data_IF_761590070181
#
_entry.id   IF_761590070181
#
_cell.length_a   1.000
_cell.length_b   1.000
_cell.length_c   1.000
_cell.angle_alpha   90.00
_cell.angle_beta   90.00
_cell.angle_gamma   90.00
#
_symmetry.space_group_name_H-M   'P 1'
#
loop_
_entity.id
_entity.type
_entity.pdbx_description
1 polymer ?
#
# COMPACT_ATOMS: atom_id res chain seq x y z
N UNK A 1 -33.04 -27.11 27.04
CA UNK A 1 -33.24 -25.86 25.71
C UNK A 1 -32.45 -25.41 24.84
N UNK A 2 -31.80 -24.58 26.42
CA UNK A 2 -30.70 -23.16 26.21
C UNK A 2 -29.84 -23.63 25.15
N UNK A 3 -28.96 -25.10 25.52
CA UNK A 3 -27.79 -25.70 24.16
C UNK A 3 -28.22 -25.89 22.85
N UNK A 4 -29.52 -25.59 22.10
CA UNK A 4 -30.04 -25.35 21.15
C UNK A 4 -30.19 -23.80 20.64
N UNK A 5 -30.18 -23.06 21.17
CA UNK A 5 -30.07 -21.43 20.64
C UNK A 5 -28.46 -20.81 20.85
N UNK A 6 -27.55 -21.99 21.50
CA UNK A 6 -25.89 -21.28 21.70
C UNK A 6 -25.42 -21.76 20.42
N UNK A 7 -25.87 -22.81 19.86
CA UNK A 7 -24.81 -23.02 18.67
C UNK A 7 -24.79 -21.97 17.49
N UNK A 8 -26.40 -21.35 16.98
CA UNK A 8 -26.97 -20.50 16.00
C UNK A 8 -25.83 -19.28 16.60
N UNK A 9 -26.18 -18.98 17.99
CA UNK A 9 -25.55 -17.78 17.51
C UNK A 9 -23.88 -17.51 18.03
N UNK A 10 -22.95 -18.59 18.24
CA UNK A 10 -21.66 -19.02 18.16
C UNK A 10 -21.09 -18.69 16.87
N UNK A 11 -21.75 -19.27 16.09
CA UNK A 11 -22.03 -19.50 14.50
C UNK A 11 -22.19 -18.28 13.73
N UNK A 12 -22.98 -16.91 14.07
CA UNK A 12 -23.79 -15.84 13.86
C UNK A 12 -22.56 -14.89 14.13
N UNK A 13 -21.93 -15.26 15.18
CA UNK A 13 -21.22 -14.34 16.30
C UNK A 13 -19.74 -14.55 15.13
N UNK A 14 -19.01 -15.74 14.95
CA UNK A 14 -18.16 -15.85 14.49
C UNK A 14 -18.04 -15.16 12.76
N UNK A 15 -19.47 -15.63 12.31
CA UNK A 15 -19.51 -15.14 10.89
C UNK A 15 -19.69 -13.43 10.66
N UNK A 16 -19.76 -12.43 11.90
CA UNK A 16 -20.17 -11.38 11.70
C UNK A 16 -18.92 -11.02 12.27
N UNK A 17 -17.71 -11.46 13.46
CA UNK A 17 -16.43 -11.01 13.41
C UNK A 17 -15.18 -11.65 12.28
N UNK A 18 -15.76 -12.61 11.90
CA UNK A 18 -14.87 -13.01 10.19
C UNK A 18 -15.68 -11.13 8.87
N UNK A 19 -16.88 -11.30 9.30
CA UNK A 19 -16.84 -10.02 8.06
C UNK A 19 -16.88 -8.85 8.96
N UNK A 20 -16.88 -8.45 10.09
CA UNK A 20 -15.80 -7.31 10.66
C UNK A 20 -14.08 -7.42 10.40
N UNK A 21 -13.50 -8.33 10.66
CA UNK A 21 -12.65 -8.72 10.17
C UNK A 21 -11.96 -8.67 8.32
N UNK A 22 -12.90 -8.81 7.64
CA UNK A 22 -12.62 -9.08 6.52
C UNK A 22 -13.51 -6.97 5.95
N UNK A 23 -13.85 -6.44 6.62
CA UNK A 23 -14.79 -5.14 6.30
C UNK A 23 -13.55 -4.26 5.40
N UNK A 24 -13.42 -3.93 4.17
CA UNK A 24 -12.45 -2.90 3.79
C UNK A 24 -12.40 -1.74 4.89
N UNK A 25 -11.24 -0.86 4.77
CA UNK A 25 -10.97 0.02 5.76
C UNK A 25 -11.83 1.42 5.13
N UNK A 26 -12.82 2.23 5.77
CA UNK A 26 -13.25 3.24 5.83
C UNK A 26 -12.85 4.02 4.27
N UNK A 27 -13.96 4.61 3.17
CA UNK A 27 -13.33 5.13 2.04
C UNK A 27 -12.14 6.45 2.39
N UNK A 28 -11.79 7.27 3.56
CA UNK A 28 -11.16 8.23 4.33
C UNK A 28 -9.57 7.83 3.83
N UNK A 29 -9.54 7.07 4.48
CA UNK A 29 -7.55 6.54 4.67
C UNK A 29 -7.39 5.18 3.32
N UNK A 30 -7.29 5.95 2.20
CA UNK A 30 -5.61 5.48 1.12
C UNK A 30 -4.85 5.74 1.03
N UNK A 31 -3.98 4.74 0.26
CA UNK A 31 -2.74 5.35 0.22
C UNK A 31 -2.07 4.37 -1.13
N UNK A 32 -1.13 5.20 -1.82
CA UNK A 32 -0.89 4.37 -2.97
C UNK A 32 1.03 3.73 -2.90
N UNK A 33 1.36 2.47 -3.15
CA UNK A 33 2.75 2.18 -2.50
C UNK A 33 3.36 1.84 -4.28
N UNK A 34 4.35 2.20 -4.26
CA UNK A 34 5.35 2.41 -5.19
C UNK A 34 6.12 0.99 -4.95
N UNK A 35 5.42 0.02 -5.30
CA UNK A 35 6.39 -1.46 -5.05
C UNK A 35 7.26 -1.68 -5.53
N UNK A 36 7.76 -1.03 -6.73
CA UNK A 36 8.94 -1.53 -7.35
C UNK A 36 10.22 -0.50 -6.73
N UNK A 37 9.85 0.54 -6.07
CA UNK A 37 10.61 1.65 -5.24
C UNK A 37 10.92 0.91 -4.12
N UNK A 38 9.88 0.33 -3.14
CA UNK A 38 9.56 -0.25 -1.79
C UNK A 38 10.29 -1.16 -1.98
N UNK A 39 10.41 -1.90 -2.93
CA UNK A 39 11.27 -3.40 -2.21
C UNK A 39 12.52 -3.32 -2.82
N UNK A 40 13.04 -2.20 -2.77
CA UNK A 40 14.67 -2.05 -2.92
C UNK A 40 15.35 -1.84 -1.45
N UNK A 41 14.19 -0.84 -0.54
CA UNK A 41 14.41 0.01 0.83
C UNK A 41 15.31 -1.05 1.77
N UNK A 42 15.01 -2.41 2.10
CA UNK A 42 16.30 -3.03 3.05
C UNK A 42 17.67 -2.99 2.57
N UNK A 43 18.23 -3.94 1.52
CA UNK A 43 19.62 -3.44 1.35
C UNK A 43 19.94 -3.15 -0.06
N UNK A 44 19.03 -2.53 -0.78
CA UNK A 44 19.04 -2.75 -2.64
C UNK A 44 19.15 -3.26 -3.00
N UNK A 45 18.68 -4.59 -2.60
CA UNK A 45 18.26 -5.78 -3.45
C UNK A 45 16.66 -5.82 -3.63
N UNK A 46 16.37 -6.67 -4.96
CA UNK A 46 14.51 -6.33 -4.66
C UNK A 46 14.42 -7.78 -3.98
N UNK A 47 13.08 -7.49 -2.98
CA UNK A 47 12.72 -8.04 -1.75
C UNK A 47 11.42 -7.78 -1.35
N UNK A 48 10.30 -8.38 -1.42
CA UNK A 48 8.96 -8.07 -0.88
C UNK A 48 8.70 -8.03 0.71
N UNK A 49 9.70 -8.12 1.58
CA UNK A 49 9.69 -8.41 2.66
C UNK A 49 9.80 -6.49 3.47
N UNK A 50 10.34 -5.67 2.66
CA UNK A 50 9.99 -4.24 3.09
C UNK A 50 8.14 -3.90 2.72
N UNK A 51 8.25 -4.28 1.28
CA UNK A 51 6.38 -4.26 0.78
C UNK A 51 5.49 -4.60 1.86
N UNK A 52 5.70 -5.61 2.71
CA UNK A 52 5.08 -6.54 3.45
C UNK A 52 5.14 -5.80 4.99
N UNK A 53 6.25 -5.24 5.26
CA UNK A 53 6.52 -4.22 6.25
C UNK A 53 5.51 -2.94 6.48
N UNK A 54 5.77 -2.47 5.07
CA UNK A 54 5.09 -1.29 4.99
C UNK A 54 3.30 -1.41 4.93
N UNK A 55 2.61 -2.20 4.93
CA UNK A 55 1.30 -2.91 4.41
C UNK A 55 0.79 -2.97 5.51
N UNK A 56 1.76 -4.23 6.78
CA UNK A 56 1.77 -4.44 7.54
C UNK A 56 1.09 -3.32 9.14
N UNK A 57 2.01 -1.85 9.16
CA UNK A 57 2.33 -0.80 8.78
C UNK A 57 0.61 0.17 8.90
N UNK A 58 0.61 -0.22 8.03
CA UNK A 58 -0.80 0.93 7.05
C UNK A 58 -1.82 0.28 7.48
N UNK A 59 -1.99 -1.47 7.57
CA UNK A 59 -3.07 -2.26 8.41
C UNK A 59 -3.37 -1.85 9.51
N UNK A 60 -2.22 -1.87 10.22
CA UNK A 60 -2.51 -1.92 11.68
C UNK A 60 -2.72 -0.46 12.04
N UNK A 61 -3.16 0.86 11.48
CA UNK A 61 -3.56 2.14 11.20
C UNK A 61 -4.67 2.62 10.79
N UNK A 62 -5.20 1.34 10.13
CA UNK A 62 -6.40 1.55 9.20
C UNK A 62 -6.23 1.94 8.17
N UNK A 63 -5.18 2.30 7.35
CA UNK A 63 -5.34 2.30 5.92
C UNK A 63 -4.83 1.53 4.77
N UNK A 64 -6.00 1.62 3.83
CA UNK A 64 -6.27 0.98 2.66
C UNK A 64 -4.69 1.17 1.88
N UNK A 65 -3.77 0.40 1.55
CA UNK A 65 -2.94 0.78 0.58
C UNK A 65 -3.48 -0.06 -0.99
N UNK A 66 -2.85 0.69 -2.10
CA UNK A 66 -3.09 0.21 -3.17
C UNK A 66 -1.79 -0.15 -3.61
N UNK A 67 -1.14 -0.98 -4.76
CA UNK A 67 0.56 -1.09 -4.78
C UNK A 67 0.58 -0.84 -6.54
N UNK A 68 1.43 -0.56 -7.19
CA UNK A 68 1.58 -0.20 -8.39
C UNK A 68 3.14 -0.75 -8.45
N UNK A 69 3.56 -1.80 -9.60
CA UNK A 69 4.70 -2.52 -9.62
C UNK A 69 5.12 -2.20 -11.08
N UNK A 70 5.96 -1.99 -11.58
CA UNK A 70 6.78 -1.68 -12.90
C UNK A 70 6.28 -3.28 -13.46
N UNK A 71 6.53 -3.52 -15.06
CA UNK A 71 6.42 -4.70 -15.82
C UNK A 71 7.54 -5.73 -15.12
N UNK A 72 8.30 -4.72 -15.03
CA UNK A 72 9.59 -6.12 -14.50
C UNK A 72 9.87 -6.27 -13.32
N UNK A 73 8.72 -5.90 -11.87
CA UNK A 73 9.28 -6.34 -10.77
C UNK A 73 9.55 -7.79 -10.76
N UNK A 74 8.11 -8.64 -11.18
CA UNK A 74 8.61 -10.05 -10.76
C UNK A 74 10.21 -10.37 -11.64
N UNK A 75 10.59 -10.00 -12.47
CA UNK A 75 11.83 -10.79 -13.59
C UNK A 75 12.88 -10.43 -12.27
N UNK A 76 12.88 -9.15 -11.53
CA UNK A 76 14.05 -8.48 -10.23
C UNK A 76 13.91 -9.77 -9.30
N UNK A 77 12.66 -10.06 -8.84
CA UNK A 77 11.98 -10.33 -8.08
C UNK A 77 12.81 -12.64 -7.57
N UNK A 78 12.57 -12.91 -8.70
CA UNK A 78 12.51 -14.33 -8.69
C UNK A 78 12.61 -14.43 -10.52
N UNK A 79 13.46 -14.05 -11.46
CA UNK A 79 14.27 -14.23 -12.36
C UNK A 79 12.72 -14.44 -13.81
N UNK A 80 11.19 -14.31 -12.96
CA UNK A 80 10.07 -14.76 -14.20
C UNK A 80 9.05 -13.37 -13.91
N UNK A 81 8.29 -13.46 -14.80
CA UNK A 81 7.29 -12.60 -14.77
C UNK A 81 6.39 -12.99 -14.10
N UNK A 82 5.49 -12.33 -12.91
CA UNK A 82 4.86 -11.84 -12.04
C UNK A 82 3.77 -11.25 -12.73
N UNK A 83 2.01 -11.44 -12.79
CA UNK A 83 0.88 -10.44 -12.70
C UNK A 83 0.68 -10.36 -11.56
N UNK A 84 -0.53 -9.20 -11.37
CA UNK A 84 -1.23 -8.60 -10.25
C UNK A 84 -1.46 -10.44 -9.27
N UNK A 85 -2.35 -11.01 -9.80
CA UNK A 85 -2.44 -12.30 -8.63
C UNK A 85 -1.55 -13.20 -8.37
N UNK A 86 -0.25 -13.13 -8.87
CA UNK A 86 0.69 -13.70 -8.42
C UNK A 86 1.45 -12.50 -7.48
N UNK A 87 1.62 -11.50 -7.25
CA UNK A 87 1.98 -10.80 -6.76
C UNK A 87 1.28 -10.35 -5.69
N UNK A 88 -0.02 -10.32 -5.91
CA UNK A 88 -1.07 -9.87 -4.58
C UNK A 88 -1.13 -11.27 -3.59
N UNK A 89 -1.18 -12.37 -3.83
CA UNK A 89 -0.96 -13.42 -3.04
C UNK A 89 0.45 -13.94 -2.22
N UNK A 90 1.38 -13.31 -2.96
CA UNK A 90 3.03 -13.13 -2.41
C UNK A 90 3.04 -12.32 -1.34
N UNK A 91 2.04 -10.63 -1.27
CA UNK A 91 1.82 -10.06 -0.11
C UNK A 91 1.03 -10.41 0.81
N UNK A 92 0.07 -11.53 0.15
CA UNK A 92 -1.70 -11.64 1.07
C UNK A 92 -2.46 -10.56 0.82
N UNK A 93 -2.59 -9.68 0.53
CA UNK A 93 -3.59 -8.63 0.02
C UNK A 93 -4.57 -9.21 -1.58
N UNK A 94 -5.83 -8.62 -1.26
CA UNK A 94 -6.22 -8.78 -2.46
C UNK A 94 -5.81 -8.46 -3.62
N UNK A 95 -6.66 -9.36 -4.92
CA UNK A 95 -5.75 -8.68 -6.09
C UNK A 95 -6.61 -7.49 -6.70
N UNK A 96 -7.41 -6.99 -6.51
CA UNK A 96 -7.63 -5.48 -6.77
C UNK A 96 -7.20 -4.47 -6.09
N UNK A 97 -6.28 -4.58 -5.23
CA UNK A 97 -5.39 -3.55 -4.88
C UNK A 97 -4.04 -4.06 -5.08
N UNK A 98 -3.63 -4.78 -5.84
CA UNK A 98 -1.92 -4.69 -6.93
C UNK A 98 -2.15 -4.50 -8.29
N UNK A 99 -1.76 -3.94 -8.72
CA UNK A 99 -1.41 -3.69 -10.51
C UNK A 99 0.13 -3.81 -10.68
N UNK A 100 0.52 -4.86 -11.50
CA UNK A 100 1.57 -4.56 -12.45
C UNK A 100 1.36 -3.94 -13.49
N UNK A 101 2.00 -3.11 -14.24
CA UNK A 101 1.92 -1.99 -15.60
C UNK A 101 2.16 -2.81 -16.72
N UNK A 102 1.85 -2.72 -17.65
CA UNK A 102 2.08 -2.97 -18.92
C UNK A 102 3.12 -3.11 -19.42
N UNK A 103 3.78 -3.97 -20.25
CA UNK A 103 5.11 -2.90 -20.99
C UNK A 103 5.47 -1.91 -21.78
N UNK A 104 6.04 -1.34 -21.64
CA UNK A 104 5.91 0.18 -22.69
C UNK A 104 4.62 0.95 -21.37
N UNK A 105 4.68 1.00 -20.24
CA UNK A 105 4.19 2.12 -19.60
C UNK A 105 5.22 1.79 -18.27
N UNK A 106 4.84 3.43 -18.00
CA UNK A 106 6.07 3.50 -16.73
C UNK A 106 4.74 3.81 -15.40
N UNK A 107 5.31 2.98 -14.17
CA UNK A 107 4.79 3.14 -13.24
C UNK A 107 4.45 4.23 -12.84
N UNK A 108 5.38 4.80 -12.36
CA UNK A 108 5.49 6.61 -12.55
C UNK A 108 4.36 6.83 -12.87
N UNK A 109 3.83 6.93 -14.15
CA UNK A 109 2.85 8.02 -14.87
C UNK A 109 1.50 7.70 -14.10
N UNK A 110 1.27 5.96 -13.63
CA UNK A 110 0.37 5.34 -13.55
C UNK A 110 -0.06 5.78 -11.67
N UNK A 111 0.66 6.02 -11.06
CA UNK A 111 0.98 6.18 -9.56
C UNK A 111 0.54 7.25 -9.61
N UNK A 112 1.06 8.54 -10.57
CA UNK A 112 0.91 9.96 -9.93
C UNK A 112 -0.27 9.98 -10.85
N UNK A 113 -1.00 9.40 -11.62
CA UNK A 113 -2.68 9.62 -12.42
C UNK A 113 -3.37 9.08 -11.55
N UNK A 114 -3.08 8.07 -10.41
CA UNK A 114 -4.15 7.56 -9.63
C UNK A 114 -4.51 8.21 -8.32
N UNK A 115 -2.87 8.75 -7.92
CA UNK A 115 -2.89 9.60 -6.63
C UNK A 115 -3.79 11.05 -6.81
N UNK A 116 -3.68 11.52 -7.87
CA UNK A 116 -4.67 12.97 -7.92
C UNK A 116 -5.67 12.27 -8.17
N UNK A 117 -6.49 11.35 -8.71
CA UNK A 117 -7.71 11.20 -9.15
C UNK A 117 -8.31 10.61 -7.99
N UNK A 118 -7.57 9.86 -7.40
CA UNK A 118 -8.09 9.44 -5.91
C UNK A 118 -7.94 10.43 -4.73
N UNK A 119 -7.18 11.57 -4.68
CA UNK A 119 -6.40 12.49 -3.92
C UNK A 119 -6.32 12.13 -2.41
N UNK A 120 -5.04 10.98 -2.83
CA UNK A 120 -4.31 10.26 -2.07
C UNK A 120 -2.97 10.69 -1.94
N UNK A 121 -2.43 10.24 -0.98
CA UNK A 121 -0.67 10.62 -0.87
C UNK A 121 -0.01 8.42 -1.57
N UNK A 122 0.82 8.96 -1.83
CA UNK A 122 2.13 8.40 -2.33
C UNK A 122 2.66 7.35 -1.24
N UNK A 123 3.23 6.60 -0.85
CA UNK A 123 4.79 6.15 -0.53
C UNK A 123 5.41 5.69 -1.66
N UNK A 124 6.52 6.38 -1.56
CA UNK A 124 8.05 6.35 -2.59
C UNK A 124 9.29 7.36 -1.91
N UNK A 125 10.44 6.78 -2.18
CA UNK A 125 11.63 7.50 -2.23
C UNK A 125 11.60 8.51 -2.91
N UNK A 126 11.16 7.52 -4.63
CA UNK A 126 11.45 8.56 -5.36
C UNK A 126 10.78 10.29 -4.99
N UNK A 127 11.30 11.05 -6.14
CA UNK A 127 10.99 12.54 -5.89
C UNK A 127 9.95 12.96 -7.22
N UNK A 128 9.84 11.69 -7.96
CA UNK A 128 9.32 12.30 -9.48
C UNK A 128 9.38 13.45 -10.42
N UNK A 129 10.94 13.79 -10.32
CA UNK A 129 11.26 15.39 -10.73
C UNK A 129 10.96 15.60 -12.77
N UNK A 130 11.08 14.52 -12.90
CA UNK A 130 10.68 14.65 -14.22
C UNK A 130 8.93 14.82 -14.67
N UNK A 131 8.51 14.76 -13.47
CA UNK A 131 6.85 14.35 -13.14
C UNK A 131 6.43 15.48 -12.73
N UNK A 132 7.17 16.96 -12.32
CA UNK A 132 6.69 17.89 -12.07
C UNK A 132 5.55 19.26 -12.69
N UNK A 133 6.31 19.19 -13.68
CA UNK A 133 5.14 19.80 -14.71
C UNK A 133 4.21 19.27 -14.98
N UNK A 134 3.93 18.31 -15.33
CA UNK A 134 2.64 17.35 -15.20
C UNK A 134 1.61 16.95 -14.43
N UNK A 135 2.46 16.81 -12.92
CA UNK A 135 2.22 16.71 -11.79
C UNK A 135 2.54 17.18 -10.37
N UNK A 136 2.41 18.59 -10.63
CA UNK A 136 2.54 19.93 -9.71
C UNK A 136 2.13 19.65 -8.05
N UNK A 137 1.25 18.71 -7.99
CA UNK A 137 0.58 18.30 -6.77
C UNK A 137 1.40 17.46 -5.86
N UNK A 138 2.31 16.63 -6.55
CA UNK A 138 3.24 15.48 -6.05
C UNK A 138 3.92 16.50 -5.20
N UNK A 139 4.33 17.65 -5.53
CA UNK A 139 5.49 18.75 -4.57
C UNK A 139 4.88 18.93 -3.32
N UNK A 140 3.23 18.77 -3.06
CA UNK A 140 2.89 19.27 -1.58
C UNK A 140 2.79 18.48 -1.14
N UNK A 141 3.27 19.02 0.38
CA UNK A 141 3.30 18.55 1.61
C UNK A 141 2.52 17.46 1.76
N UNK A 142 2.77 16.17 2.52
CA UNK A 142 1.81 15.17 2.57
C UNK A 142 1.38 14.59 1.27
N UNK A 143 1.88 14.75 0.29
CA UNK A 143 1.35 13.74 -0.90
C UNK A 143 2.69 13.15 -0.85
N UNK A 144 3.93 13.22 -0.52
CA UNK A 144 4.73 12.05 -0.60
C UNK A 144 4.81 11.65 0.08
N UNK A 145 4.84 10.42 0.96
CA UNK A 145 5.62 9.90 1.92
C UNK A 145 6.56 9.43 2.17
N UNK A 146 7.53 9.80 3.15
CA UNK A 146 8.45 9.19 2.63
C UNK A 146 9.54 7.71 3.62
N UNK A 147 9.67 6.50 3.47
CA UNK A 147 10.38 5.54 4.26
C UNK A 147 11.34 4.78 4.51
N UNK A 148 11.61 4.15 5.04
CA UNK A 148 12.82 3.14 4.74
C UNK A 148 12.93 2.00 6.15
N UNK A 149 14.43 1.62 6.58
CA UNK A 149 14.87 1.22 7.63
C UNK A 149 16.24 2.12 8.27
N UNK A 150 15.69 2.21 9.58
CA UNK A 150 16.84 2.55 10.50
C UNK A 150 17.01 1.85 11.27
N UNK A 151 18.06 0.85 11.90
CA UNK A 151 18.75 0.03 12.36
C UNK A 151 17.86 -1.07 12.31
N UNK A 152 17.11 -1.81 11.53
CA UNK A 152 16.59 -2.38 11.11
C UNK A 152 14.98 -2.76 11.43
N UNK A 153 14.34 -1.32 12.00
CA UNK A 153 12.97 -0.68 11.84
C UNK A 153 12.40 0.01 10.73
N UNK A 154 11.74 -0.59 10.88
CA UNK A 154 10.68 0.28 9.33
C UNK A 154 10.15 1.84 9.82
N UNK A 155 10.37 2.86 9.46
CA UNK A 155 9.61 4.32 9.28
C UNK A 155 9.09 4.38 8.40
N UNK A 156 7.94 5.75 8.70
CA UNK A 156 7.35 6.11 7.38
C UNK A 156 6.72 7.52 8.08
N UNK A 157 7.16 8.52 6.88
CA UNK A 157 6.65 9.91 6.87
C UNK A 157 5.28 10.24 7.26
N UNK A 158 4.25 9.95 7.60
CA UNK A 158 2.77 9.24 7.53
C UNK A 158 2.70 11.07 8.27
N UNK A 159 1.70 11.58 7.14
CA UNK A 159 1.23 13.00 8.27
C UNK A 159 0.65 13.23 9.70
N UNK A 160 0.37 12.05 10.14
CA UNK A 160 -0.23 11.95 11.03
C UNK A 160 0.87 11.92 12.36
N UNK A 161 2.22 11.67 11.52
CA UNK A 161 2.95 11.72 12.53
C UNK A 161 3.70 12.14 12.90
N UNK A 162 3.58 13.63 12.21
CA UNK A 162 4.17 15.00 11.91
C UNK A 162 3.63 15.53 13.25
N UNK A 163 4.07 16.06 14.62
CA UNK A 163 4.11 16.60 15.31
C UNK A 163 3.93 18.16 15.82
N UNK A 164 4.38 18.57 14.31
CA UNK A 164 4.20 20.31 13.86
C UNK A 164 2.76 20.60 13.02
N UNK A 165 1.81 19.07 12.77
CA UNK A 165 0.59 19.43 11.91
C UNK A 165 -0.80 19.96 12.90
N UNK A 166 -0.94 21.20 12.77
CA UNK A 166 -1.90 21.71 13.24
C UNK A 166 -3.53 20.98 12.82
N UNK A 167 -4.67 20.26 13.53
CA UNK A 167 -5.52 19.88 12.58
C UNK A 167 -5.89 21.29 11.92
N UNK A 168 -6.53 21.63 10.33
CA UNK A 168 -7.26 22.66 10.40
C UNK A 168 -8.84 22.65 10.78
N UNK A 169 -8.83 22.96 11.56
CA UNK A 169 -10.72 23.54 11.75
C UNK A 169 -11.32 23.88 10.24
#
# INVERSE_FOLDING_TARGET
DLLLLAGPCAVAAAYLLLRALRRPPPPGKRIILDGSNIMHWADGQPDLRPVRDVLRTLRARGIAPSIVFDANAGYKLEGQYKNDTALARSLGIPRDRVMVVPRGTTADEVILRAARDLNVPIISNDRFRDWHDAHPEVTRQGRLVRGGYRKGTLWLALPEDDPHRQPHR
#
